data_IF_104530166145
#
_entry.id   IF_104530166145
#
_cell.length_a   1.000
_cell.length_b   1.000
_cell.length_c   1.000
_cell.angle_alpha   90.00
_cell.angle_beta   90.00
_cell.angle_gamma   90.00
#
_symmetry.space_group_name_H-M   'P 1'
#
loop_
_entity.id
_entity.type
_entity.pdbx_description
1 polymer ?
#
# COMPACT_ATOMS: atom_id res chain seq x y z
N UNK A 1 4.22 -0.73 5.41
CA UNK A 1 4.29 1.41 5.26
C UNK A 1 4.54 2.07 6.65
N UNK A 2 3.62 2.05 7.65
CA UNK A 2 3.62 3.35 8.94
C UNK A 2 5.10 2.56 9.47
N UNK A 3 6.18 1.37 9.56
CA UNK A 3 6.72 1.92 9.93
C UNK A 3 8.21 2.64 8.67
N UNK A 4 7.94 2.83 7.62
CA UNK A 4 8.63 3.31 6.98
C UNK A 4 8.75 5.11 7.11
N UNK A 5 7.09 5.25 7.54
CA UNK A 5 6.71 6.61 6.76
C UNK A 5 7.23 7.08 8.86
N UNK A 6 7.25 5.80 9.41
CA UNK A 6 7.51 6.90 11.27
C UNK A 6 9.25 6.80 11.23
N UNK A 7 9.93 5.81 10.42
CA UNK A 7 10.95 6.33 10.25
C UNK A 7 11.52 7.18 9.43
N UNK A 8 10.83 7.61 8.49
CA UNK A 8 11.28 9.09 7.41
C UNK A 8 11.13 10.37 8.36
N UNK A 9 10.14 10.01 9.86
CA UNK A 9 9.52 11.46 10.29
C UNK A 9 10.82 11.54 11.04
N UNK A 10 11.48 10.29 12.36
CA UNK A 10 12.79 10.27 13.05
C UNK A 10 13.79 10.99 12.20
N UNK A 11 14.10 10.33 10.82
CA UNK A 11 14.85 11.38 9.99
C UNK A 11 14.71 12.55 10.18
N UNK A 12 13.23 12.86 9.87
CA UNK A 12 12.80 14.66 9.58
C UNK A 12 12.76 15.32 10.51
N UNK A 13 13.19 14.60 11.97
CA UNK A 13 13.20 15.58 13.35
C UNK A 13 14.49 15.79 13.43
N UNK A 14 15.60 15.01 13.25
CA UNK A 14 16.99 15.06 13.65
C UNK A 14 17.43 14.04 14.02
N UNK A 15 16.72 13.24 14.62
CA UNK A 15 16.84 11.53 15.53
C UNK A 15 17.95 11.11 15.00
N UNK A 16 17.60 10.54 14.20
CA UNK A 16 18.55 9.62 13.61
C UNK A 16 19.11 10.41 11.42
N UNK A 17 20.17 10.15 11.62
CA UNK A 17 20.46 10.22 9.72
C UNK A 17 20.32 9.29 9.41
N UNK A 18 20.07 8.37 9.32
CA UNK A 18 20.35 6.81 8.89
C UNK A 18 19.05 5.54 9.46
N UNK A 19 17.68 5.22 8.61
CA UNK A 19 16.87 4.37 9.27
C UNK A 19 16.93 3.11 8.31
N UNK A 20 16.66 2.07 8.75
CA UNK A 20 16.24 0.96 8.19
C UNK A 20 15.17 0.33 8.63
N UNK A 21 13.78 0.26 7.13
CA UNK A 21 12.53 -0.16 7.43
C UNK A 21 12.05 -0.83 6.82
N UNK A 22 11.01 -1.76 6.97
CA UNK A 22 10.08 -2.54 5.80
C UNK A 22 9.40 -3.73 6.10
N UNK A 23 9.40 -4.78 5.83
CA UNK A 23 8.39 -5.94 5.90
C UNK A 23 9.24 -7.06 5.73
N UNK A 24 8.58 -7.84 6.68
CA UNK A 24 8.78 -9.47 6.01
C UNK A 24 7.45 -10.08 6.65
N UNK A 25 7.38 -11.25 5.91
CA UNK A 25 5.87 -11.92 5.78
C UNK A 25 5.63 -13.11 4.96
N UNK A 26 5.66 -14.45 6.26
CA UNK A 26 5.40 -15.86 6.21
C UNK A 26 4.13 -16.21 6.21
N UNK A 27 3.11 -16.02 5.58
CA UNK A 27 1.87 -16.37 6.23
C UNK A 27 1.54 -17.67 5.34
N UNK A 28 2.40 -18.30 4.47
CA UNK A 28 2.05 -19.64 4.01
C UNK A 28 2.79 -21.30 4.84
N UNK A 29 1.95 -20.91 6.10
CA UNK A 29 1.67 -21.91 7.44
C UNK A 29 0.50 -22.76 7.33
N UNK A 30 0.25 -23.52 7.90
CA UNK A 30 -1.13 -24.34 7.88
C UNK A 30 -2.28 -23.33 9.33
N UNK A 31 -1.70 -22.01 10.06
CA UNK A 31 -2.08 -21.35 10.81
C UNK A 31 -2.68 -20.09 10.06
N UNK A 32 -1.69 -20.02 9.01
CA UNK A 32 -2.46 -18.76 8.16
C UNK A 32 -3.26 -18.90 6.89
N UNK A 33 -2.90 -20.69 6.56
CA UNK A 33 -3.92 -20.69 5.15
C UNK A 33 -5.30 -21.01 5.97
N UNK A 34 -5.12 -21.78 7.26
CA UNK A 34 -6.44 -22.12 7.56
C UNK A 34 -7.34 -21.09 8.46
N UNK A 35 -6.58 -20.15 9.16
CA UNK A 35 -7.14 -18.65 9.55
C UNK A 35 -7.98 -17.67 8.61
N UNK A 36 -7.13 -17.46 7.00
CA UNK A 36 -7.29 -17.05 5.64
C UNK A 36 -8.79 -17.89 5.32
N UNK A 37 -9.12 -19.27 4.95
CA UNK A 37 -9.55 -19.87 4.41
C UNK A 37 -10.81 -20.10 5.14
N UNK A 38 -10.70 -20.12 6.81
CA UNK A 38 -12.45 -19.85 7.52
C UNK A 38 -12.62 -18.77 7.46
N UNK A 39 -11.86 -17.60 7.42
CA UNK A 39 -12.16 -16.02 7.07
C UNK A 39 -13.21 -15.77 5.67
N UNK A 40 -12.79 -16.86 4.90
CA UNK A 40 -13.14 -16.90 2.95
C UNK A 40 -12.66 -15.49 2.40
N UNK A 41 -11.53 -15.39 2.76
CA UNK A 41 -10.42 -14.62 2.17
C UNK A 41 -9.92 -14.41 1.20
N UNK A 42 -9.38 -16.25 1.02
CA UNK A 42 -8.23 -17.03 -0.09
C UNK A 42 -9.61 -17.36 -1.11
N UNK A 43 -8.55 -16.70 -2.40
CA UNK A 43 -9.09 -17.02 -3.96
C UNK A 43 -8.99 -19.02 -3.58
N UNK A 44 -10.03 -19.23 -4.00
CA UNK A 44 -10.52 -20.84 -4.42
C UNK A 44 -9.97 -21.90 -5.60
N UNK A 45 -9.39 -20.58 -6.66
CA UNK A 45 -9.25 -21.34 -8.07
C UNK A 45 -7.84 -21.93 -7.67
N UNK A 46 -8.04 -23.06 -8.01
CA UNK A 46 -7.07 -24.07 -7.35
C UNK A 46 -7.18 -24.68 -9.20
N UNK A 47 -7.79 -24.39 -9.87
CA UNK A 47 -7.99 -25.19 -11.45
C UNK A 47 -7.01 -24.46 -12.33
N UNK A 48 -6.87 -22.94 -11.69
CA UNK A 48 -6.14 -22.09 -12.33
C UNK A 48 -5.32 -20.94 -11.55
N UNK A 49 -4.18 -22.06 -10.77
CA UNK A 49 -3.86 -21.24 -9.96
C UNK A 49 -2.87 -19.58 -10.30
N UNK A 50 -2.30 -19.59 -11.30
CA UNK A 50 -1.32 -18.67 -11.94
C UNK A 50 -2.07 -18.02 -12.73
N UNK A 51 -3.73 -17.80 -12.14
CA UNK A 51 -4.85 -16.88 -13.02
C UNK A 51 -5.42 -16.50 -11.39
N UNK A 52 -5.25 -16.99 -10.24
CA UNK A 52 -5.89 -16.97 -8.88
C UNK A 52 -5.75 -15.64 -8.26
N UNK A 53 -4.67 -15.03 -7.99
CA UNK A 53 -4.62 -13.36 -8.27
C UNK A 53 -4.73 -12.32 -9.37
N UNK A 54 -6.24 -11.64 -9.25
CA UNK A 54 -6.55 -11.11 -10.44
C UNK A 54 -7.04 -9.55 -9.96
N UNK A 55 -6.28 -8.69 -9.59
CA UNK A 55 -6.94 -7.14 -9.00
C UNK A 55 -7.86 -6.52 -9.89
N UNK A 56 -8.75 -5.88 -9.21
CA UNK A 56 -9.70 -5.38 -10.00
C UNK A 56 -10.70 -6.29 -11.00
N UNK A 57 -10.24 -7.66 -11.44
CA UNK A 57 -11.13 -8.41 -12.82
C UNK A 57 -12.33 -8.69 -12.07
N UNK A 58 -13.58 -8.44 -12.89
CA UNK A 58 -14.63 -9.19 -12.54
C UNK A 58 -14.70 -10.65 -11.99
N UNK A 59 -13.86 -11.72 -12.39
CA UNK A 59 -14.34 -12.97 -11.91
C UNK A 59 -12.76 -13.23 -10.56
N UNK A 60 -12.38 -12.27 -9.84
CA UNK A 60 -11.68 -12.14 -8.61
C UNK A 60 -12.80 -13.01 -7.42
N UNK A 61 -11.62 -13.50 -6.83
CA UNK A 61 -12.62 -14.19 -5.76
C UNK A 61 -11.90 -14.62 -4.43
N UNK A 62 -10.98 -13.68 -4.08
CA UNK A 62 -10.03 -13.69 -2.90
C UNK A 62 -8.36 -13.29 -3.00
N UNK A 63 -8.04 -13.00 -2.10
CA UNK A 63 -6.26 -13.26 -2.49
C UNK A 63 -5.18 -14.67 -2.53
N UNK A 64 -3.90 -14.26 -2.62
CA UNK A 64 -3.66 -15.11 -2.67
C UNK A 64 -2.62 -15.19 -1.81
N UNK A 65 -1.86 -16.58 -1.06
CA UNK A 65 -1.03 -15.88 0.17
C UNK A 65 0.63 -15.68 -0.57
N UNK A 66 1.31 -14.89 -0.34
CA UNK A 66 2.46 -14.35 -1.01
C UNK A 66 3.35 -14.86 0.63
N UNK A 67 5.03 -15.09 0.62
CA UNK A 67 5.49 -15.12 1.33
C UNK A 67 6.84 -14.12 0.83
N UNK A 68 7.47 -13.24 1.62
CA UNK A 68 8.64 -12.40 0.99
C UNK A 68 9.08 -11.50 2.42
N UNK A 69 9.98 -10.30 2.05
CA UNK A 69 10.96 -9.77 2.26
C UNK A 69 11.11 -8.41 1.61
N UNK A 70 10.85 -7.11 1.99
CA UNK A 70 11.73 -5.87 1.09
C UNK A 70 12.11 -4.86 2.36
N UNK A 71 13.18 -4.03 2.61
CA UNK A 71 13.98 -3.46 3.49
C UNK A 71 14.32 -2.15 2.23
N UNK A 72 13.86 -1.28 3.37
CA UNK A 72 14.22 0.06 2.75
C UNK A 72 15.96 1.00 3.58
N UNK A 73 16.20 1.35 3.07
CA UNK A 73 17.32 2.29 3.83
C UNK A 73 17.22 4.15 3.82
N UNK A 74 16.31 4.38 4.46
CA UNK A 74 16.14 5.64 4.32
C UNK A 74 17.19 6.89 5.21
N UNK A 75 17.62 7.86 4.26
CA UNK A 75 19.02 8.63 4.61
C UNK A 75 18.12 9.84 4.32
N UNK A 76 18.83 11.16 5.48
CA UNK A 76 18.79 12.18 5.33
C UNK A 76 19.44 12.88 4.09
N UNK A 77 18.41 13.60 3.25
CA UNK A 77 19.37 13.89 1.88
C UNK A 77 20.44 14.45 1.89
N UNK A 78 20.72 15.46 2.61
CA UNK A 78 22.26 16.05 2.33
C UNK A 78 23.44 15.25 3.36
N UNK A 79 23.14 14.54 4.25
CA UNK A 79 23.66 13.21 4.68
C UNK A 79 24.44 12.29 3.65
N UNK A 80 23.15 11.92 2.60
CA UNK A 80 23.38 11.03 1.26
C UNK A 80 23.86 11.52 0.17
N UNK A 81 24.13 12.93 0.17
CA UNK A 81 24.37 13.92 -1.01
C UNK A 81 25.98 13.79 -0.80
N UNK A 82 25.86 14.15 0.67
CA UNK A 82 27.84 14.35 1.33
C UNK A 82 28.49 13.20 1.01
N UNK A 83 27.85 11.89 1.44
CA UNK A 83 29.05 10.82 1.16
C UNK A 83 28.83 10.03 -0.43
N UNK A 84 28.33 10.87 -1.39
CA UNK A 84 28.08 10.15 -2.84
C UNK A 84 27.33 9.29 -3.06
N UNK A 85 26.14 8.78 -2.14
CA UNK A 85 25.20 7.99 -2.21
C UNK A 85 24.47 8.22 -3.24
N UNK A 86 24.07 7.06 -3.87
CA UNK A 86 22.94 6.85 -5.04
C UNK A 86 21.52 7.14 -4.51
N UNK A 87 21.24 8.28 -4.70
CA UNK A 87 19.66 8.28 -4.31
C UNK A 87 18.82 7.74 -5.00
N UNK A 88 17.83 7.06 -5.01
CA UNK A 88 16.79 6.34 -5.93
C UNK A 88 15.64 7.27 -5.95
N UNK A 89 14.94 7.85 -4.71
CA UNK A 89 14.06 8.60 -4.67
C UNK A 89 14.06 9.67 -3.62
N UNK A 90 12.80 10.12 -3.53
CA UNK A 90 12.81 11.32 -2.62
C UNK A 90 11.13 10.55 -1.72
N UNK A 91 11.18 10.37 -0.28
CA UNK A 91 10.62 9.97 0.26
C UNK A 91 9.42 11.68 0.97
N UNK A 92 8.69 12.18 0.21
CA UNK A 92 8.65 13.72 0.45
C UNK A 92 6.75 13.81 1.56
N UNK A 93 6.26 12.81 1.52
CA UNK A 93 5.22 12.62 2.52
C UNK A 93 4.45 10.96 2.91
N UNK A 94 4.28 11.18 4.08
CA UNK A 94 3.60 10.29 5.01
C UNK A 94 2.12 10.31 5.39
N UNK A 95 0.73 9.63 4.96
CA UNK A 95 -0.22 9.34 5.35
C UNK A 95 -1.03 8.28 6.30
N UNK A 96 -1.58 8.34 7.38
CA UNK A 96 -2.15 7.36 7.83
C UNK A 96 -3.80 7.46 8.02
N UNK A 97 -4.91 6.30 8.06
CA UNK A 97 -5.72 6.45 8.68
C UNK A 97 -6.11 5.36 9.21
N UNK A 98 -6.98 5.09 10.00
CA UNK A 98 -7.84 3.71 10.39
C UNK A 98 -9.58 4.17 9.72
N UNK A 99 -10.08 2.98 9.06
CA UNK A 99 -11.40 2.63 8.77
C UNK A 99 -12.08 2.88 10.05
N UNK A 100 -12.34 2.63 11.09
CA UNK A 100 -12.82 2.17 12.51
C UNK A 100 -14.28 1.50 11.91
N UNK A 101 -14.10 0.72 11.04
CA UNK A 101 -15.53 0.45 10.49
C UNK A 101 -15.90 -1.03 10.95
N UNK A 102 -15.68 -2.09 10.69
CA UNK A 102 -15.22 -3.26 10.42
C UNK A 102 -14.07 -3.99 10.30
N UNK A 103 -13.73 -5.20 11.17
CA UNK A 103 -12.26 -5.99 11.74
C UNK A 103 -11.48 -5.94 10.39
N UNK A 104 -12.51 -7.10 9.20
CA UNK A 104 -11.28 -6.97 8.09
C UNK A 104 -11.93 -6.38 6.68
N UNK A 105 -13.50 -5.93 6.66
CA UNK A 105 -14.11 -5.22 5.78
C UNK A 105 -13.74 -3.74 5.17
N UNK A 106 -13.15 -3.11 4.60
CA UNK A 106 -13.37 -1.73 4.25
C UNK A 106 -14.76 -1.19 4.22
N UNK A 107 -14.82 -0.09 4.70
CA UNK A 107 -16.47 0.62 3.71
C UNK A 107 -16.18 1.04 2.43
N UNK A 108 -17.48 0.74 2.07
CA UNK A 108 -17.85 0.69 0.14
C UNK A 108 -17.03 1.77 -0.32
N UNK A 109 -17.22 3.08 0.13
CA UNK A 109 -17.17 4.30 0.24
C UNK A 109 -15.40 4.53 -0.18
N UNK A 110 -14.53 3.57 0.63
CA UNK A 110 -12.81 3.44 0.46
C UNK A 110 -12.59 4.76 1.53
N UNK A 111 -13.49 5.38 2.27
CA UNK A 111 -13.37 6.68 2.88
C UNK A 111 -11.98 6.41 3.89
N UNK A 112 -11.55 5.32 4.64
CA UNK A 112 -9.93 5.53 4.86
C UNK A 112 -8.88 5.39 4.22
N UNK A 113 -8.90 4.48 3.22
CA UNK A 113 -7.80 4.64 2.18
C UNK A 113 -7.84 6.01 1.55
N UNK A 114 -8.63 6.57 0.91
CA UNK A 114 -9.31 8.31 0.61
C UNK A 114 -8.29 8.84 1.52
N UNK A 115 -8.89 9.07 2.94
CA UNK A 115 -7.86 9.87 3.78
C UNK A 115 -6.64 9.61 3.83
N UNK A 116 -6.20 8.50 3.93
CA UNK A 116 -4.51 8.32 4.37
C UNK A 116 -3.89 8.87 3.00
N UNK A 117 -4.25 8.59 2.04
CA UNK A 117 -4.01 9.43 0.88
C UNK A 117 -3.94 10.69 0.37
N UNK A 118 -5.44 11.39 1.10
CA UNK A 118 -5.38 13.31 1.42
C UNK A 118 -4.05 13.34 1.81
N UNK A 119 -4.21 12.30 3.32
CA UNK A 119 -2.93 13.11 4.13
C UNK A 119 -1.39 12.87 3.92
N UNK A 120 -1.22 11.34 3.25
CA UNK A 120 0.02 11.78 2.49
C UNK A 120 0.10 12.95 1.26
N UNK A 121 -0.54 13.46 0.53
CA UNK A 121 -0.52 14.48 -0.28
C UNK A 121 -0.32 15.63 0.53
N UNK A 122 -1.35 16.41 1.70
CA UNK A 122 -1.06 17.08 2.23
C UNK A 122 0.10 16.97 3.18
N UNK A 123 0.75 16.33 3.68
CA UNK A 123 2.37 15.60 4.41
C UNK A 123 3.42 16.44 3.12
N UNK A 124 2.88 16.07 1.75
CA UNK A 124 4.47 16.24 0.83
C UNK A 124 3.67 17.51 0.55
N UNK A 125 2.62 18.14 0.65
CA UNK A 125 2.32 19.17 0.07
C UNK A 125 2.21 19.93 -1.62
N UNK A 126 1.94 18.24 -1.91
CA UNK A 126 1.51 17.95 -3.59
C UNK A 126 0.07 18.02 -3.66
N UNK A 127 -0.15 18.58 -5.11
CA UNK A 127 -1.44 17.87 -5.50
C UNK A 127 -1.85 16.52 -6.06
N UNK A 128 -3.09 16.41 -5.93
CA UNK A 128 -3.51 14.86 -6.64
C UNK A 128 -3.05 14.74 -8.34
N UNK A 129 -3.13 15.55 -8.86
CA UNK A 129 -3.02 15.87 -10.24
C UNK A 129 -1.33 15.95 -10.64
N UNK A 130 -0.43 15.80 -9.74
CA UNK A 130 0.97 15.55 -10.06
C UNK A 130 1.28 14.21 -9.98
N UNK A 131 0.47 12.99 -9.23
CA UNK A 131 0.71 12.27 -9.08
C UNK A 131 0.80 11.24 -10.43
N UNK A 132 1.75 10.27 -10.77
CA UNK A 132 1.80 9.97 -12.06
C UNK A 132 1.23 8.47 -12.06
N UNK A 133 1.18 7.70 -10.77
CA UNK A 133 1.34 6.48 -10.40
C UNK A 133 1.02 5.92 -8.96
N UNK A 134 -0.01 4.73 -8.98
CA UNK A 134 -0.39 4.38 -7.50
C UNK A 134 -0.29 3.20 -7.36
N UNK A 135 0.47 2.45 -6.16
CA UNK A 135 1.09 1.46 -6.42
C UNK A 135 -0.33 0.56 -5.30
N UNK A 136 -1.09 -0.10 -5.40
CA UNK A 136 -2.30 -0.11 -4.47
C UNK A 136 -2.10 -1.26 -3.82
N UNK A 137 -3.37 -1.24 -2.66
CA UNK A 137 -3.25 -2.91 -1.98
C UNK A 137 -3.36 -3.81 -3.07
N UNK A 138 -4.35 -3.89 -3.87
CA UNK A 138 -5.00 -4.50 -5.01
C UNK A 138 -4.82 -6.19 -4.50
N UNK A 139 -6.14 -6.70 -3.43
CA UNK A 139 -5.31 -8.08 -3.14
C UNK A 139 -6.02 -9.07 -4.00
N UNK A 140 -6.89 -8.48 -4.97
CA UNK A 140 -7.61 -9.60 -5.67
C UNK A 140 -8.95 -9.82 -4.67
N UNK A 141 -9.23 -8.89 -3.80
CA UNK A 141 -10.37 -9.15 -3.31
C UNK A 141 -11.94 -8.71 -3.63
N UNK A 142 -13.23 -9.13 -3.71
CA UNK A 142 -13.98 -8.56 -4.18
C UNK A 142 -14.68 -6.93 -3.81
N UNK A 143 -14.68 -6.76 -1.91
CA UNK A 143 -14.71 -5.66 -1.83
C UNK A 143 -13.60 -4.68 -1.45
N UNK A 144 -12.41 -5.52 -1.15
CA UNK A 144 -11.14 -4.71 -1.08
C UNK A 144 -11.04 -4.11 -2.36
N UNK A 145 -11.08 -4.06 -4.01
CA UNK A 145 -10.59 -3.81 -4.42
C UNK A 145 -11.45 -2.88 -5.51
N UNK A 146 -12.45 -2.95 -4.79
CA UNK A 146 -13.74 -1.55 -5.50
C UNK A 146 -13.49 -0.54 -4.40
N UNK A 147 -13.22 -1.05 -2.88
CA UNK A 147 -13.22 0.19 -2.28
C UNK A 147 -11.92 0.98 -2.58
N UNK A 148 -11.26 0.54 -2.97
CA UNK A 148 -9.52 0.94 -3.47
C UNK A 148 -9.86 2.16 -4.93
N UNK A 149 -10.56 1.52 -5.60
CA UNK A 149 -10.66 1.58 -6.55
C UNK A 149 -11.76 3.26 -6.97
N UNK A 150 -12.53 3.37 -5.25
CA UNK A 150 -13.57 4.31 -5.02
C UNK A 150 -12.52 5.32 -4.52
N UNK A 151 -12.06 4.83 -3.74
CA UNK A 151 -10.61 6.00 -2.93
C UNK A 151 -10.26 6.85 -4.13
N UNK A 152 -9.40 6.27 -5.11
CA UNK A 152 -8.62 6.50 -6.05
C UNK A 152 -9.68 8.04 -6.54
N UNK A 153 -10.32 6.96 -7.19
CA UNK A 153 -11.59 8.28 -7.87
C UNK A 153 -11.56 9.53 -7.18
N UNK A 154 -12.16 9.15 -6.05
CA UNK A 154 -12.49 10.10 -5.24
C UNK A 154 -10.98 11.50 -4.65
N UNK A 155 -9.93 10.82 -4.60
CA UNK A 155 -8.98 11.88 -4.10
C UNK A 155 -8.48 12.14 -5.53
N UNK A 156 -8.65 11.66 -6.67
CA UNK A 156 -7.96 11.86 -7.97
C UNK A 156 -9.24 12.88 -8.93
N UNK A 157 -9.99 12.31 -8.60
CA UNK A 157 -11.65 13.50 -9.04
C UNK A 157 -11.21 13.17 -11.12
N UNK A 158 -11.18 13.92 -11.78
CA UNK A 158 -10.58 14.17 -13.32
C UNK A 158 -9.29 13.24 -13.75
N UNK A 159 -8.62 13.54 -12.47
CA UNK A 159 -7.34 12.90 -12.85
C UNK A 159 -7.36 11.74 -12.62
N UNK A 160 -8.16 10.86 -12.39
CA UNK A 160 -8.17 9.19 -12.07
C UNK A 160 -7.82 9.00 -13.09
N UNK A 161 -8.76 9.34 -14.49
CA UNK A 161 -8.24 9.12 -16.04
C UNK A 161 -6.81 8.52 -16.47
N UNK A 162 -6.15 9.64 -15.76
CA UNK A 162 -4.56 9.47 -16.43
C UNK A 162 -4.18 8.94 -15.35
N UNK A 163 -3.95 8.76 -14.31
CA UNK A 163 -2.92 7.53 -13.15
C UNK A 163 -2.95 6.50 -13.18
N UNK A 164 -1.69 6.24 -13.53
CA UNK A 164 -1.73 4.09 -13.10
C UNK A 164 -1.74 4.06 -11.88
N UNK A 165 -2.49 2.61 -12.33
CA UNK A 165 -2.67 1.73 -11.07
C UNK A 165 -1.72 0.37 -11.10
N UNK A 166 -1.15 -0.22 -10.07
CA UNK A 166 -1.35 -1.66 -9.95
C UNK A 166 -0.92 -1.81 -9.04
N UNK A 167 -0.88 -3.01 -8.60
CA UNK A 167 -0.36 -3.52 -7.17
C UNK A 167 0.86 -5.25 -7.47
N UNK A 168 1.63 -5.30 -6.39
CA UNK A 168 2.72 -5.89 -6.28
C UNK A 168 2.28 -7.00 -5.38
#
# INVERSE_FOLDING_TARGET
>A
VHNIGHAARIIAYGDADVMVAGGAEKASTPLGVGGFGAARALSTRNDNPQAASRPWDKERDGFVLGDGAGMLVLEEYEHAKKRGAKIYAELVGFGMSSDAYHMTSPPENGAGAALAMANALRDAGIEASQIGYVNAHGTSTPAGDKAEAQAVKTIFGEAASRVLVSST
#
